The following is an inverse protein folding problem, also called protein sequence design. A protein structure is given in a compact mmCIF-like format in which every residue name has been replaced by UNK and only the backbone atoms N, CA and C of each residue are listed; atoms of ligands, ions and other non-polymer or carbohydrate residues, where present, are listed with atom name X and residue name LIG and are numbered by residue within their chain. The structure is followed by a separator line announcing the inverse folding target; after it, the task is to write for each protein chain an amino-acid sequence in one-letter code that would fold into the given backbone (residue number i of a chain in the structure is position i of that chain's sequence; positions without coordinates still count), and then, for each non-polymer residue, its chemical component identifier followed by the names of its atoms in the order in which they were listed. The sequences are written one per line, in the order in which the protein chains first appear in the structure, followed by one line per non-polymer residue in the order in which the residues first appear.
data_IF_812160198577
#
_entry.id   IF_812160198577
#
_cell.length_a   1.000
_cell.length_b   1.000
_cell.length_c   1.000
_cell.angle_alpha   90.00
_cell.angle_beta   90.00
_cell.angle_gamma   90.00
#
_symmetry.space_group_name_H-M   'P 1'
#
loop_
_entity.id
_entity.type
_entity.pdbx_description
1 polymer ?
#
# COMPACT_ATOMS: atom_id res chain seq x y z
N UNK A 1 3.68 -19.70 18.75
CA UNK A 1 2.29 -20.31 18.13
C UNK A 1 2.54 -20.75 16.51
N UNK A 2 2.41 -22.20 16.34
CA UNK A 2 2.88 -22.56 14.98
C UNK A 2 1.05 -22.17 14.38
N UNK A 3 0.63 -21.17 13.51
CA UNK A 3 -0.36 -20.75 12.46
C UNK A 3 -0.09 -22.52 12.04
N UNK A 4 -1.20 -23.22 11.81
CA UNK A 4 -1.74 -24.35 10.82
C UNK A 4 -1.06 -23.31 9.34
N UNK A 5 -0.89 -23.76 8.62
CA UNK A 5 -0.68 -23.22 7.03
C UNK A 5 -1.95 -23.47 6.57
N UNK A 6 -2.69 -24.83 6.79
CA UNK A 6 -3.83 -24.69 6.62
C UNK A 6 -5.01 -23.50 6.83
N UNK A 7 -4.83 -22.89 8.07
CA UNK A 7 -5.81 -22.02 8.94
C UNK A 7 -5.34 -20.88 8.16
N UNK A 8 -4.16 -20.37 7.50
CA UNK A 8 -3.64 -19.24 6.79
C UNK A 8 -4.06 -19.59 5.38
N UNK A 9 -4.20 -20.22 4.95
CA UNK A 9 -4.90 -20.64 3.17
C UNK A 9 -6.47 -20.54 3.38
N UNK A 10 -7.38 -20.85 4.69
CA UNK A 10 -8.42 -20.43 5.01
C UNK A 10 -8.86 -19.19 5.08
N UNK A 11 -7.68 -18.61 5.56
CA UNK A 11 -7.77 -17.06 5.74
C UNK A 11 -7.97 -16.07 4.15
N UNK A 12 -7.23 -16.36 3.42
CA UNK A 12 -7.30 -15.77 2.17
C UNK A 12 -8.79 -15.67 1.69
N UNK A 13 -9.26 -14.77 1.28
CA UNK A 13 -10.16 -14.18 0.98
C UNK A 13 -10.73 -14.64 -0.80
N UNK A 14 -11.59 -15.43 -1.18
CA UNK A 14 -11.79 -15.61 -3.17
C UNK A 14 -11.96 -14.29 -3.33
N UNK A 15 -12.07 -13.19 -2.96
CA UNK A 15 -11.90 -12.09 -3.35
C UNK A 15 -11.08 -11.82 -3.90
N UNK A 16 -9.93 -11.84 -2.73
CA UNK A 16 -8.31 -11.34 -2.78
C UNK A 16 -8.02 -11.94 -4.00
N UNK A 17 -7.85 -13.64 -3.92
CA UNK A 17 -7.52 -14.28 -5.32
C UNK A 17 -8.14 -13.80 -6.32
N UNK A 18 -9.13 -13.59 -6.30
CA UNK A 18 -9.93 -13.07 -8.06
C UNK A 18 -9.13 -11.55 -8.25
N UNK A 19 -8.95 -10.70 -7.28
CA UNK A 19 -8.40 -9.70 -7.91
C UNK A 19 -7.00 -9.90 -8.16
N UNK A 20 -6.51 -10.47 -7.47
CA UNK A 20 -4.71 -10.58 -8.08
C UNK A 20 -4.62 -11.41 -9.07
N UNK A 21 -5.06 -12.40 -9.58
CA UNK A 21 -5.49 -12.98 -10.44
C UNK A 21 -5.70 -12.53 -11.62
N UNK A 22 -6.50 -11.10 -11.60
CA UNK A 22 -6.68 -10.02 -12.52
C UNK A 22 -6.25 -8.70 -12.57
N UNK A 23 -4.92 -8.46 -11.62
CA UNK A 23 -3.88 -7.77 -11.53
C UNK A 23 -2.64 -8.58 -12.06
N UNK A 24 -2.78 -9.99 -12.10
CA UNK A 24 -1.74 -10.27 -13.32
C UNK A 24 -2.17 -10.82 -14.37
N UNK A 25 -3.13 -10.41 -15.38
CA UNK A 25 -3.48 -10.53 -16.21
C UNK A 25 -4.17 -11.52 -16.76
N UNK A 26 -4.41 -12.11 -15.68
CA UNK A 26 -6.01 -13.58 -15.73
C UNK A 26 -7.01 -13.25 -16.24
N UNK A 27 -7.99 -13.22 -17.09
CA UNK A 27 -8.99 -13.42 -17.21
C UNK A 27 -10.39 -14.93 -16.91
N UNK A 28 -11.46 -13.96 -16.50
CA UNK A 28 -12.22 -14.66 -16.72
C UNK A 28 -13.12 -16.08 -17.56
N UNK A 29 -12.82 -16.63 -17.96
CA UNK A 29 -13.50 -17.65 -18.70
C UNK A 29 -15.19 -17.76 -18.55
N UNK A 30 -15.80 -17.60 -19.58
CA UNK A 30 -16.95 -17.67 -19.26
C UNK A 30 -17.65 -18.46 -19.65
N UNK A 31 -18.11 -19.49 -18.46
CA UNK A 31 -18.83 -20.84 -18.40
C UNK A 31 -19.61 -21.16 -19.69
N UNK A 32 -19.83 -20.64 -20.56
CA UNK A 32 -20.48 -20.83 -21.63
C UNK A 32 -19.72 -21.84 -22.54
N UNK A 33 -18.42 -21.35 -22.86
CA UNK A 33 -17.22 -22.18 -24.11
C UNK A 33 -16.70 -22.81 -23.29
N UNK A 34 -16.82 -23.80 -22.19
CA UNK A 34 -15.95 -24.94 -22.68
C UNK A 34 -17.14 -26.20 -23.18
N UNK A 35 -16.22 -27.07 -24.60
CA UNK A 35 -17.07 -27.97 -24.86
C UNK A 35 -16.02 -29.47 -23.86
N UNK A 36 -17.02 -29.91 -23.70
CA UNK A 36 -16.83 -31.45 -23.00
C UNK A 36 -16.78 -31.34 -21.76
N UNK A 37 -17.67 -31.19 -20.85
CA UNK A 37 -17.59 -31.63 -19.59
C UNK A 37 -19.20 -32.22 -19.17
N UNK A 38 -19.11 -33.12 -18.89
CA UNK A 38 -20.20 -33.87 -18.81
C UNK A 38 -21.34 -33.22 -17.67
N UNK A 39 -22.53 -33.20 -18.27
CA UNK A 39 -23.97 -32.40 -17.21
C UNK A 39 -24.13 -33.27 -15.48
N UNK A 40 -23.20 -33.79 -15.19
CA UNK A 40 -23.26 -34.70 -14.01
C UNK A 40 -22.15 -33.55 -12.84
N UNK A 41 -21.70 -32.52 -13.29
CA UNK A 41 -21.11 -31.17 -12.14
C UNK A 41 -21.74 -30.29 -12.32
N UNK A 42 -23.46 -30.13 -12.41
CA UNK A 42 -23.72 -28.63 -11.66
C UNK A 42 -23.53 -28.39 -10.92
N UNK A 43 -23.30 -29.04 -9.48
CA UNK A 43 -23.09 -28.71 -8.26
C UNK A 43 -21.70 -28.37 -8.33
N UNK A 44 -20.51 -28.55 -9.25
CA UNK A 44 -19.46 -28.16 -8.61
C UNK A 44 -19.05 -26.84 -9.74
N UNK A 45 -20.07 -26.36 -10.54
CA UNK A 45 -20.12 -24.98 -10.93
C UNK A 45 -20.60 -23.67 -10.15
N UNK A 46 -20.67 -23.87 -9.37
CA UNK A 46 -21.11 -23.22 -8.39
C UNK A 46 -20.01 -22.87 -6.89
N UNK A 47 -19.16 -23.42 -7.47
CA UNK A 47 -17.96 -23.53 -6.26
C UNK A 47 -16.57 -22.97 -6.50
N UNK A 48 -16.41 -22.69 -8.10
CA UNK A 48 -14.84 -22.54 -8.91
C UNK A 48 -15.19 -21.26 -10.26
N UNK A 49 -14.40 -20.70 -10.22
CA UNK A 49 -14.46 -19.77 -11.30
C UNK A 49 -12.95 -20.50 -12.20
N UNK A 50 -12.87 -19.98 -13.54
CA UNK A 50 -11.91 -20.48 -14.38
C UNK A 50 -11.21 -19.19 -14.47
N UNK A 51 -9.60 -19.06 -14.72
CA UNK A 51 -9.02 -17.65 -15.05
C UNK A 51 -8.18 -17.95 -16.14
N UNK A 52 -8.00 -17.59 -16.64
CA UNK A 52 -7.29 -17.59 -18.50
C UNK A 52 -6.01 -16.71 -18.33
N UNK A 53 -4.93 -16.83 -18.76
CA UNK A 53 -3.74 -16.17 -19.11
C UNK A 53 -2.87 -16.87 -20.24
N UNK A 54 -3.22 -16.57 -21.99
CA UNK A 54 -2.98 -17.20 -22.61
C UNK A 54 -3.17 -18.68 -22.66
N UNK A 55 -2.05 -20.01 -22.19
CA UNK A 55 -2.26 -21.17 -22.59
C UNK A 55 -2.46 -21.53 -20.82
N UNK A 56 -2.43 -20.67 -19.90
CA UNK A 56 -2.89 -21.39 -18.79
C UNK A 56 -4.11 -20.90 -18.01
N UNK A 57 -4.89 -22.36 -17.62
CA UNK A 57 -5.59 -21.94 -16.85
C UNK A 57 -5.91 -21.98 -15.32
N UNK A 58 -6.63 -21.43 -14.67
CA UNK A 58 -6.73 -21.96 -13.21
C UNK A 58 -8.20 -21.47 -12.61
N UNK A 59 -8.57 -22.60 -11.87
CA UNK A 59 -9.48 -22.94 -11.03
C UNK A 59 -9.36 -22.50 -9.65
N UNK A 60 -9.95 -21.31 -9.77
CA UNK A 60 -10.53 -20.40 -8.78
C UNK A 60 -11.74 -20.62 -7.64
N UNK A 61 -11.42 -21.19 -6.27
CA UNK A 61 -12.62 -20.97 -5.32
C UNK A 61 -13.36 -19.60 -5.13
N UNK A 62 -14.45 -20.01 -5.02
CA UNK A 62 -15.55 -18.94 -4.97
C UNK A 62 -16.04 -18.05 -3.52
N UNK A 63 -15.94 -19.48 -2.77
CA UNK A 63 -16.63 -19.47 -1.48
C UNK A 63 -15.70 -19.88 0.04
N UNK A 64 -15.39 -19.74 0.62
CA UNK A 64 -13.90 -20.04 1.74
C UNK A 64 -14.80 -21.17 2.63
N UNK A 65 -15.96 -21.36 2.58
CA UNK A 65 -16.45 -22.64 3.22
C UNK A 65 -16.99 -23.99 2.81
N UNK A 66 -16.19 -23.73 2.02
CA UNK A 66 -15.71 -25.20 1.21
C UNK A 66 -14.74 -26.06 1.96
N UNK A 67 -14.96 -27.30 2.64
CA UNK A 67 -14.63 -27.99 3.27
C UNK A 67 -12.91 -28.49 2.49
N UNK A 68 -12.44 -28.25 1.33
CA UNK A 68 -11.53 -28.16 0.49
C UNK A 68 -11.24 -27.18 -0.05
N UNK A 69 -11.45 -26.01 0.88
CA UNK A 69 -11.02 -24.71 0.17
C UNK A 69 -9.41 -24.24 0.05
N UNK A 70 -8.94 -24.68 1.60
CA UNK A 70 -7.73 -24.05 2.34
C UNK A 70 -6.31 -25.16 1.15
N UNK A 71 -7.02 -26.46 0.56
CA UNK A 71 -6.15 -27.19 -0.26
C UNK A 71 -6.02 -26.86 -1.41
N UNK A 72 -7.05 -26.39 -2.29
CA UNK A 72 -7.36 -25.86 -3.57
C UNK A 72 -6.79 -24.61 -3.76
N UNK A 73 -6.96 -23.72 -2.14
CA UNK A 73 -5.82 -22.10 -2.25
C UNK A 73 -4.32 -22.50 -2.39
N UNK A 74 -3.75 -23.73 -1.21
CA UNK A 74 -2.32 -24.10 -1.01
C UNK A 74 -1.98 -24.53 -2.91
N UNK A 75 -2.65 -25.29 -3.33
CA UNK A 75 -2.61 -25.36 -5.08
C UNK A 75 -2.49 -24.37 -5.67
N UNK A 76 -3.49 -24.06 -5.26
CA UNK A 76 -3.22 -22.37 -6.50
C UNK A 76 -2.28 -21.61 -6.35
N UNK A 77 -1.94 -21.34 -5.17
CA UNK A 77 -0.82 -20.90 -4.78
C UNK A 77 0.48 -21.42 -4.89
N UNK A 78 0.82 -22.50 -5.06
CA UNK A 78 2.27 -23.06 -5.87
C UNK A 78 2.40 -23.51 -7.17
N UNK A 79 0.66 -23.15 -7.69
CA UNK A 79 1.03 -23.18 -9.09
C UNK A 79 1.63 -21.60 -9.87
N UNK A 80 0.94 -20.52 -9.25
CA UNK A 80 0.90 -18.84 -9.53
C UNK A 80 2.37 -18.46 -9.12
N UNK A 81 3.21 -19.39 -7.93
CA UNK A 81 4.25 -19.16 -7.31
C UNK A 81 5.30 -19.79 -8.48
N UNK A 82 5.18 -20.78 -9.60
CA UNK A 82 5.80 -21.75 -10.16
C UNK A 82 5.69 -20.92 -11.34
N UNK A 83 4.57 -20.46 -11.81
CA UNK A 83 4.41 -18.98 -13.13
C UNK A 83 5.32 -18.02 -12.74
N UNK A 84 5.33 -17.42 -11.93
CA UNK A 84 6.00 -16.22 -11.73
C UNK A 84 7.55 -16.56 -10.83
N UNK A 85 7.56 -17.41 -11.10
CA UNK A 85 9.29 -17.87 -10.48
C UNK A 85 9.82 -17.31 -8.98
N UNK A 86 8.76 -17.30 -8.21
CA UNK A 86 8.67 -16.91 -6.92
C UNK A 86 8.69 -18.24 -6.00
N UNK A 87 9.32 -18.07 -4.51
CA UNK A 87 8.72 -18.91 -3.68
C UNK A 87 7.23 -18.89 -3.24
N UNK A 88 6.92 -20.30 -3.18
CA UNK A 88 5.26 -19.99 -2.21
C UNK A 88 5.30 -19.71 -1.24
N UNK A 89 5.94 -19.23 -0.19
CA UNK A 89 6.00 -19.09 0.97
C UNK A 89 6.16 -17.26 1.06
N UNK A 90 7.03 -16.70 0.00
CA UNK A 90 6.95 -15.29 -0.61
C UNK A 90 5.74 -15.37 -1.33
N UNK A 91 4.60 -15.75 -2.08
CA UNK A 91 4.37 -15.12 -2.71
C UNK A 91 2.73 -15.24 -1.55
N UNK A 92 2.55 -16.20 -0.84
CA UNK A 92 1.32 -16.32 0.22
C UNK A 92 1.32 -14.93 1.25
N UNK A 93 2.71 -14.28 1.32
CA UNK A 93 2.92 -12.79 1.96
C UNK A 93 2.50 -11.77 1.09
N UNK A 94 2.77 -12.06 -0.24
CA UNK A 94 2.38 -10.72 -0.83
C UNK A 94 1.02 -10.92 -0.77
N UNK A 95 -0.02 -12.15 -1.01
CA UNK A 95 -1.34 -12.75 -0.87
C UNK A 95 -2.21 -11.88 0.21
N UNK A 96 -1.64 -12.06 1.26
CA UNK A 96 -1.78 -11.74 3.12
C UNK A 96 -1.63 -10.44 2.91
N UNK A 97 -0.61 -9.59 2.44
CA UNK A 97 -0.90 -8.10 2.86
C UNK A 97 -1.81 -7.26 2.15
N UNK A 98 -2.27 -6.22 3.02
CA UNK A 98 -3.77 -5.73 2.46
C UNK A 98 -3.13 -5.21 0.85
N UNK A 99 -4.06 -5.14 -0.08
CA UNK A 99 -3.95 -4.34 -0.88
C UNK A 99 -4.34 -2.85 -0.61
N UNK A 100 -3.46 -2.47 -1.26
CA UNK A 100 -2.70 -1.00 -0.86
C UNK A 100 -1.31 -0.25 -1.38
N UNK A 101 -1.24 0.92 -1.25
CA UNK A 101 -0.03 1.44 -1.84
C UNK A 101 0.97 1.66 -0.85
N UNK A 102 2.02 1.09 -0.63
CA UNK A 102 3.14 0.91 0.23
C UNK A 102 4.07 1.71 0.05
N UNK A 103 3.53 2.75 1.17
CA UNK A 103 4.90 4.12 2.37
C UNK A 103 5.66 3.27 2.87
N UNK A 104 6.87 3.36 2.21
CA UNK A 104 8.39 2.98 3.18
C UNK A 104 8.98 4.62 3.41
N UNK A 105 8.96 4.19 4.16
CA UNK A 105 9.66 5.70 5.50
C UNK A 105 11.46 4.70 5.56
N UNK A 106 12.54 4.91 4.77
CA UNK A 106 13.52 4.90 5.82
C UNK A 106 14.54 6.40 6.32
N UNK A 107 14.29 5.85 7.44
CA UNK A 107 15.79 6.91 8.46
C UNK A 107 16.94 6.54 7.89
N UNK A 108 17.82 7.01 7.46
CA UNK A 108 19.23 6.81 7.15
C UNK A 108 20.24 7.43 8.10
N UNK A 109 20.70 7.12 9.14
CA UNK A 109 21.65 7.72 9.70
C UNK A 109 22.80 6.39 10.46
N UNK A 110 23.76 7.07 11.05
CA UNK A 110 24.70 6.35 11.59
C UNK A 110 24.58 4.97 12.57
N UNK A 111 23.33 5.68 13.29
CA UNK A 111 22.53 4.99 14.48
C UNK A 111 21.69 4.00 13.79
N UNK A 112 21.12 3.88 12.80
CA UNK A 112 20.46 3.40 11.63
C UNK A 112 20.90 2.26 10.57
N UNK A 113 22.77 2.42 10.21
CA UNK A 113 23.01 1.41 9.67
C UNK A 113 23.29 0.27 9.50
N UNK A 114 22.93 -0.84 10.74
CA UNK A 114 22.88 -1.64 10.88
C UNK A 114 21.39 -2.21 11.10
N UNK A 115 20.21 -0.94 10.23
CA UNK A 115 19.37 -2.46 10.53
C UNK A 115 18.47 -1.91 11.39
N UNK A 116 18.98 -1.48 12.52
CA UNK A 116 18.03 -1.36 13.77
C UNK A 116 17.71 0.56 14.12
N UNK A 117 17.18 0.99 14.89
CA UNK A 117 16.72 2.12 15.10
C UNK A 117 16.51 2.31 17.00
N UNK A 118 17.09 3.61 17.21
CA UNK A 118 16.52 4.05 18.78
C UNK A 118 15.48 3.86 18.88
N UNK A 119 14.64 3.16 20.27
CA UNK A 119 13.57 3.09 20.15
C UNK A 119 12.56 4.79 20.43
N UNK A 120 13.37 5.87 21.10
CA UNK A 120 12.97 7.02 20.81
C UNK A 120 12.52 7.65 19.27
N UNK A 121 13.88 7.32 18.61
CA UNK A 121 13.52 7.38 17.39
C UNK A 121 12.52 7.03 16.50
N UNK A 122 12.28 5.45 16.58
CA UNK A 122 11.14 4.95 16.19
C UNK A 122 9.63 4.81 16.59
N UNK A 123 9.58 5.44 18.36
CA UNK A 123 8.41 6.19 18.61
C UNK A 123 8.25 7.74 17.71
N UNK A 124 9.37 8.28 17.31
CA UNK A 124 9.18 9.64 16.90
C UNK A 124 8.59 9.35 15.09
N UNK A 125 8.84 8.53 14.67
CA UNK A 125 8.58 8.17 13.01
C UNK A 125 7.38 7.53 13.31
N UNK A 126 6.77 6.84 14.10
CA UNK A 126 5.64 6.30 13.78
C UNK A 126 4.61 7.96 14.18
N UNK A 127 4.54 8.09 15.42
CA UNK A 127 3.91 9.43 15.37
C UNK A 127 3.64 10.39 14.22
N UNK A 128 4.68 10.90 13.76
CA UNK A 128 5.44 11.70 12.93
C UNK A 128 4.63 10.84 11.50
N UNK A 129 4.61 9.82 11.50
CA UNK A 129 3.84 9.16 10.13
C UNK A 129 2.29 9.79 10.45
N UNK A 130 2.01 9.45 11.34
CA UNK A 130 0.71 9.30 11.97
C UNK A 130 -0.23 10.71 11.44
N UNK A 131 0.82 11.69 12.01
CA UNK A 131 0.57 13.00 11.79
C UNK A 131 0.56 13.63 10.38
N UNK A 132 1.85 12.86 9.40
CA UNK A 132 1.92 13.17 8.50
C UNK A 132 0.57 12.93 7.17
N UNK A 133 0.55 11.64 7.22
CA UNK A 133 -0.57 10.60 6.71
C UNK A 133 -2.01 11.54 7.35
N UNK A 134 -2.11 11.93 8.82
CA UNK A 134 -3.36 12.48 8.72
C UNK A 134 -3.39 14.11 8.28
N UNK A 135 -2.23 14.88 8.10
CA UNK A 135 -2.52 16.02 7.56
C UNK A 135 -2.64 15.97 5.94
N UNK A 136 -2.11 15.13 5.36
CA UNK A 136 -2.41 15.07 3.93
C UNK A 136 -3.56 14.20 3.52
N UNK A 137 -4.35 13.81 4.51
CA UNK A 137 -5.67 13.24 4.07
C UNK A 137 -6.57 15.00 4.71
N UNK A 138 -6.14 15.31 5.59
CA UNK A 138 -7.01 16.46 5.88
C UNK A 138 -6.81 17.94 4.50
N UNK A 139 -5.69 17.70 3.89
CA UNK A 139 -4.82 18.68 2.68
C UNK A 139 -6.11 18.06 1.38
N UNK A 140 -5.75 17.01 1.47
CA UNK A 140 -7.20 16.47 0.22
C UNK A 140 -7.85 16.86 -0.23
N UNK A 141 -8.54 16.66 1.13
CA UNK A 141 -10.33 17.20 1.22
C UNK A 141 -10.35 18.80 1.58
N UNK A 142 -9.70 19.60 2.12
CA UNK A 142 -9.52 20.86 1.74
C UNK A 142 -8.26 21.23 2.00
N UNK A 143 -7.41 22.41 0.46
CA UNK A 143 -5.80 22.49 1.09
C UNK A 143 -6.37 23.81 2.26
N UNK A 144 -5.03 23.71 3.35
CA UNK A 144 -5.51 25.02 4.31
C UNK A 144 -3.60 25.05 4.35
N UNK A 145 -3.67 25.89 5.15
CA UNK A 145 -2.35 26.59 5.32
C UNK A 145 -1.90 25.78 6.91
N UNK A 146 -3.26 26.03 7.63
CA UNK A 146 -3.02 25.40 9.11
C UNK A 146 -4.09 24.83 9.55
N UNK A 147 -4.03 23.31 9.86
CA UNK A 147 -5.24 23.04 10.76
C UNK A 147 -5.23 22.80 12.19
N UNK A 148 -6.47 23.85 13.02
CA UNK A 148 -5.99 24.16 14.27
C UNK A 148 -6.27 22.37 14.80
N UNK A 149 -7.10 21.01 14.06
CA UNK A 149 -7.46 19.65 14.91
C UNK A 149 -7.56 19.15 13.71
N UNK A 150 -6.74 17.83 13.67
CA UNK A 150 -6.65 16.84 12.73
C UNK A 150 -7.88 16.04 13.07
N UNK A 151 -9.23 16.49 12.55
CA UNK A 151 -9.72 15.15 13.32
C UNK A 151 -11.58 14.95 12.29
N UNK A 152 -11.22 15.59 11.07
CA UNK A 152 -12.18 15.23 9.95
C UNK A 152 -12.25 14.03 10.00
N UNK A 153 -13.39 13.11 10.03
CA UNK A 153 -13.99 11.70 9.98
C UNK A 153 -13.41 10.88 8.89
N UNK A 154 -13.07 11.43 7.64
CA UNK A 154 -13.18 10.84 6.52
C UNK A 154 -11.59 10.43 6.73
N UNK A 155 -10.50 11.43 7.22
CA UNK A 155 -9.34 11.50 7.24
C UNK A 155 -8.77 10.46 8.48
N UNK A 156 -9.72 10.37 9.64
CA UNK A 156 -9.45 9.64 10.28
C UNK A 156 -9.96 7.88 10.32
N UNK A 157 -10.63 7.85 9.44
CA UNK A 157 -11.64 6.56 8.91
C UNK A 157 -10.34 5.88 8.05
N UNK A 158 -9.78 7.17 7.39
CA UNK A 158 -8.52 6.63 6.39
C UNK A 158 -7.18 5.70 7.17
N UNK A 159 -7.28 6.75 8.05
CA UNK A 159 -5.75 6.41 9.00
C UNK A 159 -6.00 4.91 9.89
N UNK A 160 -6.94 4.78 10.35
CA UNK A 160 -8.04 3.34 10.83
C UNK A 160 -7.63 2.03 9.94
N UNK A 161 -7.60 2.64 8.74
CA UNK A 161 -7.69 1.44 7.95
C UNK A 161 -5.90 0.86 7.35
N UNK A 162 -5.16 2.05 7.70
CA UNK A 162 -4.01 1.85 7.62
C UNK A 162 -2.92 0.87 8.24
N UNK A 163 -2.14 0.24 7.69
CA UNK A 163 -1.34 -0.71 8.53
C UNK A 163 0.21 -1.00 7.97
N UNK A 164 0.36 -1.18 9.67
CA UNK A 164 2.26 -1.19 9.06
C UNK A 164 2.41 -2.24 9.03
N UNK A 165 3.39 -2.69 8.15
CA UNK A 165 3.80 -3.88 7.24
C UNK A 165 5.07 -4.66 8.11
N UNK A 166 5.44 -5.36 7.95
CA UNK A 166 6.72 -5.45 8.07
C UNK A 166 7.87 -4.96 7.51
N UNK A 167 9.13 -4.89 8.49
CA UNK A 167 10.34 -3.81 8.28
C UNK A 167 11.43 -4.58 7.15
N UNK A 168 11.76 -4.03 6.38
CA UNK A 168 12.64 -4.39 5.34
C UNK A 168 13.98 -4.75 5.90
N UNK A 169 14.45 -5.68 5.17
CA UNK A 169 16.11 -6.08 5.45
C UNK A 169 17.10 -4.54 4.52
N UNK A 170 17.95 -4.53 5.93
CA UNK A 170 18.74 -2.86 5.47
C UNK A 170 19.09 -1.72 6.79
N UNK A 171 18.80 -0.67 5.94
CA UNK A 171 18.84 0.18 6.86
C UNK A 171 17.00 0.37 7.34
N UNK A 172 16.53 0.47 8.71
CA UNK A 172 15.86 0.76 9.16
C UNK A 172 14.86 1.66 8.12
N UNK A 173 13.94 0.48 7.88
CA UNK A 173 12.49 1.15 7.13
C UNK A 173 11.29 0.88 7.40
N UNK A 174 10.09 1.50 8.05
CA UNK A 174 8.97 1.35 8.36
C UNK A 174 8.05 1.26 6.98
N UNK A 175 7.10 0.31 7.03
CA UNK A 175 6.24 0.68 5.78
C UNK A 175 4.96 0.55 6.39
N UNK A 176 3.82 0.93 5.31
CA UNK A 176 2.68 0.95 5.71
C UNK A 176 1.82 1.33 4.75
N UNK A 177 0.82 0.45 4.84
CA UNK A 177 0.02 -0.25 3.68
C UNK A 177 -0.68 1.18 3.37
N UNK A 178 -1.44 1.46 2.55
CA UNK A 178 -2.26 2.65 2.53
C UNK A 178 -3.84 1.73 1.55
N UNK A 179 -4.82 1.43 2.19
CA UNK A 179 -6.06 1.08 1.20
C UNK A 179 -6.23 1.87 0.11
N UNK A 180 -6.52 0.99 -1.80
CA UNK A 180 -6.39 1.84 -2.73
C UNK A 180 -7.67 1.06 -3.12
N UNK A 181 -8.53 -0.04 -2.44
CA UNK A 181 -10.11 -0.41 -2.45
C UNK A 181 -11.07 0.77 -2.15
N UNK A 182 -11.64 0.63 -3.52
CA UNK A 182 -13.46 1.67 -3.13
C UNK A 182 -13.77 0.96 -1.72
N UNK A 183 -14.14 1.84 -1.45
CA UNK A 183 -15.60 1.88 -0.43
C UNK A 183 -17.08 1.13 -1.67
N UNK A 184 -17.76 0.35 -0.67
CA UNK A 184 -18.66 0.07 -1.24
C UNK A 184 -19.55 1.44 -1.69
N UNK A 185 -19.40 2.61 -1.40
CA UNK A 185 -19.82 3.94 -1.72
C UNK A 185 -19.45 4.53 -3.20
N UNK A 186 -18.33 4.15 -3.14
CA UNK A 186 -17.12 4.99 -4.20
C UNK A 186 -17.93 3.50 -5.41
N UNK A 187 -18.90 3.62 -5.80
CA UNK A 187 -19.16 2.87 -7.08
C UNK A 187 -18.72 3.25 -8.44
N UNK A 188 -18.24 4.07 -8.60
CA UNK A 188 -17.95 5.48 -9.86
C UNK A 188 -17.01 5.69 -9.93
N UNK A 189 -16.14 4.85 -11.19
CA UNK A 189 -14.68 5.55 -11.41
C UNK A 189 -13.62 7.12 -11.19
N UNK A 190 -13.91 7.43 -9.60
CA UNK A 190 -13.63 7.82 -8.89
C UNK A 190 -11.93 7.18 -8.20
N UNK A 191 -10.95 8.16 -8.11
CA UNK A 191 -9.98 7.42 -7.87
C UNK A 191 -9.95 7.43 -6.63
N UNK A 192 -9.45 5.99 -5.66
CA UNK A 192 -9.65 5.83 -4.23
C UNK A 192 -8.67 6.88 -3.42
N UNK A 193 -9.71 7.47 -1.94
CA UNK A 193 -9.15 8.31 -1.48
C UNK A 193 -7.89 7.89 -1.22
N UNK A 194 -7.51 6.68 -0.17
CA UNK A 194 -6.03 6.24 0.09
C UNK A 194 -4.94 6.99 -1.03
N UNK A 195 -5.20 6.58 -2.57
CA UNK A 195 -4.31 6.91 -3.41
C UNK A 195 -4.21 8.19 -3.43
N UNK A 196 -5.52 9.10 -3.69
CA UNK A 196 -4.89 10.78 -3.50
C UNK A 196 -4.47 11.31 -2.74
N UNK A 197 -4.19 10.65 -1.55
CA UNK A 197 -3.63 11.13 0.07
C UNK A 197 -2.03 10.79 -0.56
N UNK A 198 -2.02 9.67 -0.80
CA UNK A 198 -0.50 9.14 -1.03
C UNK A 198 0.11 9.56 -2.19
N UNK A 199 -0.94 10.06 -3.55
CA UNK A 199 -0.14 11.52 -4.43
C UNK A 199 -0.09 12.45 -4.07
N UNK A 200 -1.18 13.08 -2.61
CA UNK A 200 -0.55 14.18 -2.28
C UNK A 200 0.29 14.37 -1.73
N UNK A 201 0.38 13.59 -0.60
CA UNK A 201 2.44 13.70 -0.05
C UNK A 201 3.13 13.62 -0.52
N UNK A 202 3.26 12.96 -2.10
CA UNK A 202 4.25 12.34 -2.46
C UNK A 202 4.63 14.04 -3.11
N UNK A 203 3.67 14.40 -3.97
CA UNK A 203 3.67 15.95 -4.77
C UNK A 203 4.20 17.33 -3.70
N UNK A 204 3.41 17.18 -2.45
CA UNK A 204 3.56 18.19 -1.51
C UNK A 204 5.40 18.01 -0.94
N UNK A 205 6.15 16.21 -0.89
CA UNK A 205 7.33 16.52 -0.85
C UNK A 205 8.48 16.37 -1.59
N UNK A 206 7.88 16.24 -2.53
CA UNK A 206 8.67 16.68 -3.78
C UNK A 206 8.54 18.44 -3.81
N UNK A 207 7.53 18.85 -3.89
CA UNK A 207 7.71 20.75 -3.63
C UNK A 207 8.52 20.69 -2.17
N UNK A 208 8.76 20.15 -1.64
CA UNK A 208 9.43 20.69 -0.28
C UNK A 208 10.84 20.82 -0.18
N UNK A 209 10.80 19.79 -1.47
CA UNK A 209 12.67 18.95 -1.63
C UNK A 209 12.94 20.65 -3.10
N UNK A 210 11.97 20.98 -3.85
CA UNK A 210 12.30 21.88 -4.54
C UNK A 210 11.99 23.04 -4.43
N UNK A 211 11.59 23.51 -3.36
CA UNK A 211 11.24 24.43 -2.87
C UNK A 211 12.62 25.54 -2.42
N UNK A 212 13.50 24.17 -1.28
CA UNK A 212 14.63 24.70 -1.12
C UNK A 212 15.59 24.88 -1.86
N UNK A 213 15.66 24.75 -3.00
CA UNK A 213 16.75 25.78 -4.28
C UNK A 213 16.31 26.61 -4.72
N UNK A 214 15.37 27.41 -4.40
CA UNK A 214 14.45 28.06 -5.20
C UNK A 214 14.97 29.50 -3.55
N UNK A 215 14.85 29.52 -2.48
CA UNK A 215 14.71 30.80 -1.19
C UNK A 215 13.88 30.58 -0.62
N UNK A 216 14.02 31.15 0.56
CA UNK A 216 12.77 30.97 1.48
C UNK A 216 11.05 31.63 1.42
N UNK A 217 11.01 32.63 0.81
CA UNK A 217 9.99 33.46 0.44
C UNK A 217 8.85 32.91 -0.26
N UNK A 218 9.62 32.73 -1.96
CA UNK A 218 8.93 32.33 -3.22
C UNK A 218 7.97 30.85 -2.79
N UNK A 219 9.10 29.94 -2.16
CA UNK A 219 9.08 28.76 -1.46
C UNK A 219 7.44 28.68 -1.13
N UNK A 220 7.24 29.20 0.23
CA UNK A 220 5.85 29.37 0.99
C UNK A 220 4.91 29.36 0.50
N UNK A 221 4.87 30.45 -0.34
CA UNK A 221 3.77 30.47 -1.24
C UNK A 221 3.43 29.55 -2.26
N UNK A 222 4.40 28.98 -2.72
CA UNK A 222 4.43 27.45 -3.78
C UNK A 222 3.54 25.96 -2.97
N UNK A 223 4.33 26.00 -1.76
CA UNK A 223 3.91 25.04 -0.54
C UNK A 223 2.15 25.14 -0.26
N UNK A 224 1.72 26.47 0.30
CA UNK A 224 0.12 26.73 0.17
C UNK A 224 -0.73 26.35 -1.01
N UNK A 225 -0.08 26.48 -2.38
CA UNK A 225 -1.00 26.24 -3.69
C UNK A 225 -0.53 24.74 -4.13
N UNK A 226 -0.01 23.86 -3.22
CA UNK A 226 0.55 22.61 -3.20
C UNK A 226 0.28 22.09 -2.33
N UNK A 227 -1.07 22.32 -1.31
CA UNK A 227 -1.89 21.49 -0.31
C UNK A 227 -0.61 21.40 0.60
N UNK A 228 -0.14 21.66 1.24
CA UNK A 228 1.34 22.00 1.91
C UNK A 228 0.97 22.33 3.07
N UNK A 229 0.19 22.09 4.34
CA UNK A 229 -0.58 22.17 5.92
C UNK A 229 1.32 22.66 6.73
N UNK A 230 1.29 23.55 7.41
CA UNK A 230 2.28 23.64 8.23
C UNK A 230 1.85 22.33 9.40
N UNK A 231 0.95 21.60 9.40
CA UNK A 231 0.70 20.00 10.07
C UNK A 231 1.83 19.17 9.53
N UNK A 232 1.73 19.09 8.21
CA UNK A 232 2.87 18.35 7.00
C UNK A 232 3.98 18.61 7.65
N UNK A 233 4.40 19.75 7.72
CA UNK A 233 6.02 20.42 7.58
C UNK A 233 6.36 19.69 9.08
N UNK A 234 5.32 20.75 10.07
CA UNK A 234 5.71 20.15 11.36
C UNK A 234 5.97 18.35 11.61
N UNK A 235 5.04 17.33 11.28
CA UNK A 235 5.28 16.09 11.04
C UNK A 235 6.34 15.87 10.43
N UNK A 236 6.69 16.20 9.34
CA UNK A 236 8.15 15.81 8.54
C UNK A 236 9.59 16.30 10.16
N UNK A 237 9.30 17.50 10.28
CA UNK A 237 10.57 18.05 11.18
C UNK A 237 10.53 17.19 12.05
N UNK A 238 9.59 16.69 13.04
CA UNK A 238 9.35 15.62 14.18
C UNK A 238 10.15 14.61 13.69
N UNK A 239 10.18 14.04 12.49
CA UNK A 239 10.99 12.82 12.14
C UNK A 239 12.10 12.86 11.55
N UNK A 240 12.57 14.40 11.68
CA UNK A 240 13.97 14.41 10.76
C UNK A 240 14.91 13.35 12.12
N UNK A 241 16.24 12.97 11.20
CA UNK A 241 17.06 12.16 11.84
C UNK A 241 17.83 13.10 12.73
N UNK A 242 18.51 12.65 13.74
CA UNK A 242 19.38 13.71 14.88
C UNK A 242 20.69 13.80 14.30
N UNK A 243 21.01 15.15 14.03
CA UNK A 243 21.75 15.60 13.48
C UNK A 243 21.70 15.57 11.64
N UNK A 244 23.08 16.69 11.42
CA UNK A 244 22.84 17.43 9.87
C UNK A 244 23.10 16.25 8.99
N UNK A 245 24.17 14.80 9.23
CA UNK A 245 24.14 13.78 8.59
C UNK A 245 23.05 13.09 8.11
N UNK A 246 22.01 12.88 8.54
CA UNK A 246 20.87 12.09 8.22
C UNK A 246 20.48 12.30 6.68
N UNK A 247 19.39 11.42 6.52
CA UNK A 247 18.12 11.92 5.53
C UNK A 247 17.46 10.80 6.03
N UNK A 248 15.66 11.42 6.05
CA UNK A 248 14.43 10.86 5.73
C UNK A 248 13.97 10.75 3.96
N UNK A 249 14.02 9.61 3.69
CA UNK A 249 13.52 9.12 2.14
C UNK A 249 11.99 8.35 2.50
N UNK A 250 11.05 8.79 1.76
CA UNK A 250 9.68 8.37 1.52
C UNK A 250 9.72 7.86 -0.04
N UNK A 251 9.49 6.53 0.16
CA UNK A 251 9.06 6.25 -1.37
C UNK A 251 7.94 5.31 -1.02
N UNK A 252 7.06 5.07 -2.35
CA UNK A 252 5.83 4.45 -2.36
C UNK A 252 5.92 3.20 -3.55
N UNK A 253 5.52 1.72 -3.27
CA UNK A 253 5.23 0.98 -3.98
C UNK A 253 3.68 0.81 -4.81
N UNK A 254 3.34 1.59 -5.27
CA UNK A 254 1.97 1.19 -6.39
C UNK A 254 1.30 -0.04 -5.98
N UNK A 255 0.07 -0.02 -5.34
CA UNK A 255 -0.84 -1.54 -5.47
C UNK A 255 -0.95 -2.12 -7.11
N UNK A 256 -0.53 -3.09 -7.04
CA UNK A 256 -0.58 -3.75 -8.45
C UNK A 256 -2.14 -4.02 -8.95
N UNK A 257 -3.37 -3.78 -8.28
CA UNK A 257 -4.74 -3.73 -8.30
C UNK A 257 -5.00 -2.49 -9.04
N UNK A 258 -4.35 -1.39 -8.90
CA UNK A 258 -4.20 -0.21 -9.77
C UNK A 258 -3.22 0.30 -10.64
N UNK A 259 -3.31 0.98 -11.68
CA UNK A 259 -2.41 1.32 -12.42
C UNK A 259 -1.59 2.90 -11.33
N UNK A 260 0.16 2.34 -11.77
CA UNK A 260 0.80 3.53 -10.94
C UNK A 260 0.38 5.04 -11.36
N UNK A 261 -0.11 5.83 -10.80
CA UNK A 261 -0.51 7.51 -11.20
C UNK A 261 0.83 7.84 -12.19
N UNK A 262 0.46 8.77 -13.30
CA UNK A 262 1.43 9.26 -14.24
C UNK A 262 1.88 10.41 -13.76
N UNK A 263 3.20 11.01 -14.00
CA UNK A 263 3.94 12.26 -13.43
C UNK A 263 3.93 12.03 -12.02
N UNK A 264 3.75 10.84 -10.97
CA UNK A 264 3.92 10.95 -9.83
C UNK A 264 4.96 10.67 -9.34
N UNK A 265 6.13 11.32 -8.21
CA UNK A 265 7.32 10.55 -7.81
C UNK A 265 7.44 9.50 -7.15
N UNK A 266 8.13 8.37 -7.64
CA UNK A 266 7.85 7.34 -6.45
C UNK A 266 9.05 7.64 -5.62
N UNK A 267 9.64 8.25 -5.21
CA UNK A 267 10.35 8.45 -4.26
C UNK A 267 11.12 10.14 -3.80
N UNK A 268 11.19 10.25 -2.82
CA UNK A 268 11.73 11.76 -2.74
C UNK A 268 12.28 11.22 -1.18
N UNK A 269 13.59 11.96 -1.33
CA UNK A 269 14.94 12.02 -0.01
C UNK A 269 14.83 13.25 0.28
N UNK A 270 14.80 13.81 1.58
CA UNK A 270 15.11 15.08 2.11
C UNK A 270 16.12 14.57 3.34
N UNK A 271 17.26 15.66 3.14
CA UNK A 271 18.70 15.65 3.68
C UNK A 271 18.48 16.21 5.01
N UNK A 272 19.78 15.29 6.23
CA UNK A 272 18.77 16.02 7.12
C UNK A 272 19.06 17.79 7.11
N UNK A 273 20.02 18.36 6.47
CA UNK A 273 19.94 19.57 6.41
C UNK A 273 18.64 20.42 5.75
N UNK A 274 17.63 19.69 6.06
CA UNK A 274 16.42 19.79 5.55
C UNK A 274 15.42 20.14 6.67
N UNK A 275 15.94 20.04 7.51
CA UNK A 275 15.08 20.02 9.09
C UNK A 275 15.95 21.15 9.66
N UNK A 276 16.54 22.01 9.28
CA UNK A 276 16.71 23.17 10.05
C UNK A 276 16.73 24.42 9.47
#
# INVERSE_FOLDING_TARGET
MNLDLRDVFRSLSPVILQEQLRSRGFEVVDQAVAPGRDAHSAGARDRLVMYRRGDITLDVPVRNDLGDYARRVEELVELLAEIEGVRPTELLDMLLEPAGDVLALRVASEATAAGTIPLDDALRLRQGTKTLLLAAAHSELSAQAWFPRLSRQEAVTLLQTIHEGQTQRGSFTARFIVPVEPTVEQLFDEEPYGRRVTKLLLGALDEVRRVRSLGAYEGLLGLQKAGISGNLLGALASMAPPGRTGSLELSVSWSRNRPAPEGVVARVRLPGEAFV
#
